data_IF_768216174022
#
_entry.id   IF_768216174022
#
_cell.length_a   1.000
_cell.length_b   1.000
_cell.length_c   1.000
_cell.angle_alpha   90.00
_cell.angle_beta   90.00
_cell.angle_gamma   90.00
#
_symmetry.space_group_name_H-M   'P 1'
#
loop_
_entity.id
_entity.type
_entity.pdbx_description
1 polymer ?
#
# COMPACT_ATOMS: atom_id res chain seq x y z
N UNK A 1 40.17 38.26 -34.68
CA UNK A 1 39.88 39.46 -33.79
C UNK A 1 38.31 39.88 -34.12
N UNK A 2 37.47 39.74 -33.54
CA UNK A 2 37.08 39.62 -32.12
C UNK A 2 35.23 39.43 -31.91
N UNK A 3 34.96 38.00 -32.15
CA UNK A 3 34.44 37.66 -30.19
C UNK A 3 32.83 38.34 -30.20
N UNK A 4 31.75 37.24 -30.30
CA UNK A 4 30.56 37.06 -29.10
C UNK A 4 29.41 38.08 -29.75
N UNK A 5 28.31 37.84 -29.96
CA UNK A 5 27.79 37.25 -28.88
C UNK A 5 26.17 36.68 -29.33
N UNK A 6 26.13 35.31 -29.64
CA UNK A 6 24.67 34.38 -29.35
C UNK A 6 24.30 34.69 -28.30
N UNK A 7 23.25 35.92 -28.21
CA UNK A 7 22.14 35.68 -26.74
C UNK A 7 21.50 34.12 -27.10
N UNK A 8 22.12 33.42 -26.81
CA UNK A 8 21.38 32.00 -25.57
C UNK A 8 19.97 32.90 -24.79
N UNK A 9 19.05 32.73 -25.07
CA UNK A 9 18.15 33.36 -23.99
C UNK A 9 18.23 31.50 -23.09
N UNK A 10 18.63 31.70 -21.24
CA UNK A 10 18.87 30.74 -21.05
C UNK A 10 17.45 30.02 -20.90
N UNK A 11 17.07 28.97 -21.22
CA UNK A 11 15.91 27.73 -21.47
C UNK A 11 15.86 27.78 -19.38
N UNK A 12 15.50 28.89 -18.95
CA UNK A 12 14.93 28.72 -17.77
C UNK A 12 13.47 27.78 -17.40
N UNK A 13 13.25 27.35 -17.42
CA UNK A 13 14.34 26.15 -15.90
C UNK A 13 13.03 25.07 -15.56
N UNK A 14 13.43 24.01 -14.92
CA UNK A 14 12.60 23.20 -14.68
C UNK A 14 11.93 23.62 -13.77
N UNK A 15 10.94 23.66 -13.71
CA UNK A 15 9.15 24.20 -13.00
C UNK A 15 9.42 22.98 -12.14
N UNK A 16 10.04 23.26 -11.07
CA UNK A 16 9.96 23.42 -9.47
C UNK A 16 8.96 22.86 -8.96
N UNK A 17 8.43 21.46 -8.79
CA UNK A 17 6.83 21.70 -8.74
C UNK A 17 7.30 21.70 -7.31
N UNK A 18 6.26 22.59 -7.06
CA UNK A 18 5.91 22.85 -5.73
C UNK A 18 4.77 22.08 -4.62
N UNK A 19 4.91 21.58 -4.15
CA UNK A 19 3.90 20.44 -3.51
C UNK A 19 2.94 21.47 -2.58
N UNK A 20 1.90 21.86 -2.90
CA UNK A 20 0.34 22.51 -2.64
C UNK A 20 -0.44 21.93 -1.61
N UNK A 21 -0.49 22.20 -0.10
CA UNK A 21 -1.53 21.66 0.07
C UNK A 21 -2.75 22.94 0.52
N UNK A 22 -3.80 22.91 0.12
CA UNK A 22 -4.99 23.59 -0.15
C UNK A 22 -6.06 23.24 1.09
N UNK A 23 -6.76 24.01 1.15
CA UNK A 23 -8.23 23.66 2.02
C UNK A 23 -9.31 24.26 1.53
N UNK A 24 -10.04 23.67 0.79
CA UNK A 24 -11.16 24.00 0.23
C UNK A 24 -12.20 24.75 0.73
N UNK A 25 -12.48 25.51 0.33
CA UNK A 25 -13.71 26.94 0.30
C UNK A 25 -15.14 26.39 1.05
N UNK A 26 -15.07 25.47 0.27
CA UNK A 26 -16.77 25.00 0.53
C UNK A 26 -17.14 23.34 0.57
N UNK A 27 -15.82 22.75 1.07
CA UNK A 27 -16.29 21.44 2.20
C UNK A 27 -15.55 21.75 2.95
N UNK A 28 -14.31 22.39 3.09
CA UNK A 28 -13.03 22.48 4.06
C UNK A 28 -12.17 21.58 4.20
N UNK A 29 -12.38 20.51 3.03
CA UNK A 29 -11.38 19.58 2.85
C UNK A 29 -10.04 19.66 2.08
N UNK A 30 -9.15 19.18 2.83
CA UNK A 30 -7.50 19.56 2.26
C UNK A 30 -6.99 18.48 1.40
N UNK A 31 -6.40 19.24 0.19
CA UNK A 31 -6.00 18.39 -0.87
C UNK A 31 -4.72 18.73 -1.40
N UNK A 32 -4.13 18.33 -2.23
CA UNK A 32 -2.79 17.93 -2.68
C UNK A 32 -2.58 19.27 -3.73
N UNK A 33 -1.87 19.98 -4.47
CA UNK A 33 -1.48 20.03 -6.12
C UNK A 33 -0.18 20.23 -6.09
N UNK A 34 0.29 19.77 -7.34
CA UNK A 34 1.93 19.89 -7.53
C UNK A 34 1.91 21.72 -8.96
N UNK A 35 0.64 22.23 -9.16
CA UNK A 35 0.30 23.36 -9.99
C UNK A 35 0.24 24.26 -9.13
N UNK A 36 1.39 25.39 -9.87
CA UNK A 36 1.23 26.73 -8.79
C UNK A 36 0.52 27.46 -9.75
N UNK A 37 -0.59 27.29 -9.80
CA UNK A 37 -1.88 27.96 -10.08
C UNK A 37 -2.47 29.06 -9.17
N UNK A 38 -3.57 29.64 -9.47
CA UNK A 38 -4.34 30.48 -8.35
C UNK A 38 -5.82 29.98 -8.16
N UNK A 39 -6.11 28.94 -8.76
CA UNK A 39 -7.92 28.65 -9.12
C UNK A 39 -7.87 26.84 -9.27
N UNK A 40 -8.13 26.28 -8.37
CA UNK A 40 -8.10 24.57 -8.08
C UNK A 40 -9.69 23.99 -8.12
N UNK A 41 -9.73 22.77 -8.40
CA UNK A 41 -10.97 22.08 -8.46
C UNK A 41 -10.75 21.07 -7.34
N UNK A 42 -11.59 21.49 -6.61
CA UNK A 42 -11.73 20.48 -4.96
C UNK A 42 -12.07 18.76 -5.77
N UNK A 43 -11.08 17.80 -5.41
CA UNK A 43 -11.80 16.71 -6.09
C UNK A 43 -12.26 15.79 -4.63
N UNK A 44 -12.36 16.45 -3.56
CA UNK A 44 -13.98 16.26 -2.76
C UNK A 44 -15.38 16.77 -3.20
N UNK A 45 -15.91 17.79 -3.58
CA UNK A 45 -16.96 18.34 -3.89
C UNK A 45 -16.99 19.05 -5.10
N UNK A 46 -15.86 18.92 -5.90
CA UNK A 46 -15.98 19.07 -7.56
C UNK A 46 -16.18 20.66 -7.64
N UNK A 47 -16.12 21.76 -6.63
CA UNK A 47 -15.69 23.21 -6.88
C UNK A 47 -14.53 23.86 -7.21
N UNK A 48 -14.88 24.45 -8.39
CA UNK A 48 -13.72 24.77 -8.69
C UNK A 48 -13.37 26.22 -8.42
N UNK A 49 -12.54 27.24 -8.01
CA UNK A 49 -12.25 28.61 -7.79
C UNK A 49 -11.18 28.99 -6.88
N UNK A 50 -10.76 29.33 -6.66
CA UNK A 50 -9.31 30.18 -5.50
C UNK A 50 -9.68 29.81 -4.37
N UNK A 51 -8.79 28.63 -3.84
CA UNK A 51 -9.24 28.32 -2.53
C UNK A 51 -7.65 28.09 -1.85
N UNK A 52 -7.29 28.83 -0.59
CA UNK A 52 -6.30 28.86 0.35
C UNK A 52 -5.43 27.82 -0.02
N UNK A 53 -4.04 28.44 -0.12
CA UNK A 53 -2.75 27.11 -0.05
C UNK A 53 -2.35 27.45 1.85
N UNK A 54 -2.85 26.94 2.82
CA UNK A 54 -2.47 26.20 3.95
C UNK A 54 -0.95 26.00 4.06
N UNK A 55 -0.01 25.19 3.34
CA UNK A 55 1.23 24.65 3.54
C UNK A 55 1.63 24.32 2.30
N UNK A 56 3.16 23.89 2.60
CA UNK A 56 3.80 23.57 1.29
C UNK A 56 4.37 22.43 1.99
N UNK A 57 5.12 20.83 1.37
CA UNK A 57 5.40 19.88 1.31
C UNK A 57 6.86 19.72 0.53
N UNK A 58 7.89 19.05 1.22
CA UNK A 58 8.75 18.66 0.40
C UNK A 58 9.07 18.09 -0.62
N UNK A 59 8.24 16.87 -0.16
CA UNK A 59 8.10 15.68 -1.58
C UNK A 59 6.38 15.21 -1.34
N UNK A 60 6.47 14.07 -2.49
CA UNK A 60 5.34 13.19 -2.56
C UNK A 60 4.73 13.04 -1.35
N UNK A 61 5.37 12.20 -0.34
CA UNK A 61 5.02 11.70 0.92
C UNK A 61 4.67 12.52 1.93
N UNK A 62 5.36 13.55 2.18
CA UNK A 62 5.21 14.80 2.97
C UNK A 62 3.72 15.62 2.85
N UNK A 63 3.47 15.76 1.18
CA UNK A 63 1.81 16.34 0.99
C UNK A 63 1.25 14.94 1.13
N UNK A 64 1.20 14.09 1.07
CA UNK A 64 -0.19 12.84 1.28
C UNK A 64 -0.23 13.05 3.03
N UNK A 65 1.39 12.65 3.36
CA UNK A 65 0.92 12.66 5.11
C UNK A 65 0.29 13.99 5.90
N UNK A 66 0.67 15.14 4.92
CA UNK A 66 -0.62 17.01 5.53
C UNK A 66 -1.34 16.99 5.10
N UNK A 67 -2.24 16.30 4.12
CA UNK A 67 -3.61 16.25 3.91
C UNK A 67 -3.94 15.42 4.66
N UNK A 68 -3.70 14.14 4.75
CA UNK A 68 -4.31 13.08 5.20
C UNK A 68 -4.58 13.74 6.97
N UNK A 69 -3.38 14.20 7.93
CA UNK A 69 -3.99 14.53 8.91
C UNK A 69 -4.50 15.85 9.21
N UNK A 70 -4.44 16.55 8.11
CA UNK A 70 -5.27 18.33 7.53
C UNK A 70 -7.31 17.71 8.05
N UNK A 71 -7.25 16.26 7.25
CA UNK A 71 -8.92 15.80 6.81
C UNK A 71 -9.51 15.10 7.99
N UNK A 72 -8.22 14.83 9.34
CA UNK A 72 -9.05 13.75 9.89
C UNK A 72 -10.02 14.86 10.92
N UNK A 73 -11.04 14.63 11.64
CA UNK A 73 -11.76 15.36 12.69
C UNK A 73 -10.68 15.42 13.57
N UNK A 74 -11.47 16.28 14.52
CA UNK A 74 -10.38 17.08 16.10
C UNK A 74 -10.70 16.03 16.81
N UNK A 75 -12.13 15.03 16.86
CA UNK A 75 -12.83 14.27 17.57
C UNK A 75 -11.92 12.62 17.50
N UNK A 76 -11.52 12.48 16.14
CA UNK A 76 -10.80 11.30 16.04
C UNK A 76 -9.45 11.52 15.94
N UNK A 77 -8.93 12.57 15.88
CA UNK A 77 -7.26 12.79 16.62
C UNK A 77 -6.38 11.95 17.27
N UNK A 78 -6.96 11.76 18.43
CA UNK A 78 -6.26 10.79 19.27
C UNK A 78 -6.63 9.30 19.43
N UNK A 79 -7.42 8.83 18.47
CA UNK A 79 -7.66 7.58 17.43
C UNK A 79 -7.00 7.65 16.95
N UNK A 80 -6.66 8.11 16.27
CA UNK A 80 -5.50 8.37 14.75
C UNK A 80 -4.35 8.13 15.65
N UNK A 81 -3.83 8.96 16.36
CA UNK A 81 -2.50 9.21 17.11
C UNK A 81 -2.29 7.62 17.60
N UNK A 82 -3.09 7.20 18.58
CA UNK A 82 -3.07 5.60 19.24
C UNK A 82 -3.19 4.76 18.08
N UNK A 83 -3.32 4.78 17.08
CA UNK A 83 -3.32 3.73 15.68
C UNK A 83 -2.01 4.08 15.28
N UNK A 84 -1.49 5.29 14.72
CA UNK A 84 -0.21 5.69 14.23
C UNK A 84 0.74 4.97 15.37
N UNK A 85 0.54 5.23 16.39
CA UNK A 85 2.07 4.61 17.24
C UNK A 85 1.85 3.49 17.59
N UNK A 86 0.58 2.36 17.06
CA UNK A 86 0.84 1.27 17.12
C UNK A 86 1.44 0.74 15.96
N UNK A 87 0.90 1.91 14.51
CA UNK A 87 1.64 1.61 13.22
C UNK A 87 2.97 2.39 13.07
N UNK A 88 3.62 2.54 13.81
CA UNK A 88 5.25 2.58 14.07
C UNK A 88 5.51 1.32 12.98
N UNK A 89 5.61 1.51 11.93
CA UNK A 89 6.24 0.96 10.79
C UNK A 89 6.93 -0.92 11.38
N UNK A 90 5.82 -1.58 11.13
CA UNK A 90 6.29 -3.02 10.85
C UNK A 90 6.33 -2.75 9.48
N UNK A 91 7.69 -2.40 9.02
CA UNK A 91 8.15 -3.33 7.44
C UNK A 91 7.07 -3.92 6.95
N UNK A 92 6.27 -3.88 5.99
CA UNK A 92 5.83 -4.87 5.29
C UNK A 92 6.32 -5.90 5.11
N UNK A 93 7.07 -7.02 6.17
CA UNK A 93 7.27 -8.39 5.81
C UNK A 93 5.96 -8.79 4.74
N UNK A 94 5.89 -9.49 4.29
CA UNK A 94 4.90 -9.83 2.74
C UNK A 94 4.41 -10.68 4.62
N UNK A 95 2.87 -10.32 4.61
CA UNK A 95 2.19 -11.34 5.76
C UNK A 95 2.52 -12.70 5.32
N UNK A 96 3.23 -13.44 5.78
CA UNK A 96 3.66 -14.60 5.26
C UNK A 96 2.04 -16.08 5.74
N UNK A 97 1.11 -15.24 6.81
CA UNK A 97 -0.07 -15.66 6.52
C UNK A 97 -1.17 -15.13 6.15
N UNK A 98 -0.91 -14.36 5.12
CA UNK A 98 -1.68 -13.89 4.64
C UNK A 98 -2.60 -15.45 3.54
N UNK A 99 -3.63 -15.57 3.28
CA UNK A 99 -4.26 -16.35 2.47
C UNK A 99 -3.50 -16.52 0.72
N UNK A 100 -3.38 -15.56 -0.05
CA UNK A 100 -2.41 -15.75 -0.90
C UNK A 100 -1.16 -16.31 -0.72
N UNK A 101 -0.65 -15.66 0.36
CA UNK A 101 0.89 -16.59 0.46
C UNK A 101 1.01 -17.32 1.13
N UNK A 102 -0.45 -18.29 1.89
CA UNK A 102 -0.64 -19.47 2.10
C UNK A 102 -0.43 -20.41 1.11
N UNK A 103 -1.83 -19.88 0.21
CA UNK A 103 -2.22 -20.61 -0.94
C UNK A 103 -0.55 -20.56 -1.60
N UNK A 104 0.31 -20.00 -2.06
CA UNK A 104 1.63 -19.99 -2.66
C UNK A 104 2.73 -21.07 -2.17
N UNK A 105 2.52 -21.08 -0.63
CA UNK A 105 3.12 -21.96 0.29
C UNK A 105 2.28 -23.32 -0.01
N UNK A 106 1.65 -24.14 -0.06
CA UNK A 106 0.92 -25.21 -0.57
C UNK A 106 1.39 -25.49 -1.78
N UNK A 107 1.30 -24.73 -2.84
CA UNK A 107 1.17 -25.30 -4.45
C UNK A 107 2.48 -25.09 -4.55
N UNK A 108 3.97 -24.90 -3.65
CA UNK A 108 5.13 -24.87 -3.91
C UNK A 108 5.31 -26.07 -3.22
N UNK A 109 4.70 -26.53 -2.74
CA UNK A 109 4.94 -28.18 -1.89
C UNK A 109 4.58 -29.14 -2.82
N UNK A 110 3.67 -29.26 -3.65
CA UNK A 110 3.02 -30.24 -4.77
C UNK A 110 3.99 -30.47 -4.98
N UNK A 111 4.46 -31.74 -5.39
CA UNK A 111 5.39 -33.02 -5.99
C UNK A 111 5.19 -32.44 -7.40
N UNK A 112 5.79 -33.75 -8.08
CA UNK A 112 5.93 -34.16 -9.67
C UNK A 112 4.63 -34.75 -9.88
N UNK A 113 4.03 -35.45 -8.94
CA UNK A 113 2.71 -36.72 -9.04
C UNK A 113 1.69 -35.41 -8.63
N UNK A 114 1.52 -34.44 -8.43
CA UNK A 114 0.49 -33.49 -7.85
C UNK A 114 0.38 -33.82 -7.06
N UNK A 115 0.97 -34.25 -5.50
CA UNK A 115 0.24 -34.59 -4.31
C UNK A 115 1.09 -33.33 -3.36
N UNK A 116 0.40 -33.43 -2.58
CA UNK A 116 0.67 -32.37 -1.22
C UNK A 116 0.76 -33.44 -0.04
N UNK A 117 2.00 -33.31 0.89
CA UNK A 117 1.88 -34.38 2.37
C UNK A 117 1.95 -33.44 3.38
N UNK A 118 1.54 -33.46 4.51
CA UNK A 118 1.06 -32.84 5.52
C UNK A 118 2.45 -32.82 5.96
N UNK A 119 2.96 -33.62 6.23
CA UNK A 119 4.45 -33.33 6.92
C UNK A 119 5.28 -32.51 6.05
N UNK A 120 5.40 -32.49 4.99
CA UNK A 120 6.46 -31.40 4.34
C UNK A 120 5.00 -29.68 4.31
N UNK A 121 4.20 -29.61 4.47
CA UNK A 121 3.30 -28.84 4.83
C UNK A 121 3.65 -28.12 6.08
N UNK A 122 3.64 -29.25 7.49
CA UNK A 122 4.13 -28.46 8.45
C UNK A 122 5.81 -28.20 8.47
N UNK A 123 6.24 -29.37 8.07
CA UNK A 123 7.88 -28.36 8.02
C UNK A 123 8.25 -27.14 7.48
N UNK A 124 7.64 -27.09 6.48
CA UNK A 124 7.78 -25.35 5.68
C UNK A 124 7.23 -24.46 6.25
N UNK A 125 5.84 -24.60 7.45
CA UNK A 125 5.79 -23.58 8.70
C UNK A 125 6.31 -23.62 9.66
N UNK A 126 6.95 -24.73 10.08
CA UNK A 126 8.06 -24.38 11.32
C UNK A 126 9.20 -23.92 10.55
N UNK A 127 9.55 -23.97 9.55
CA UNK A 127 10.74 -23.25 8.65
C UNK A 127 10.50 -21.54 8.54
N UNK A 128 9.34 -21.94 8.56
CA UNK A 128 8.51 -19.94 8.16
C UNK A 128 8.82 -19.42 9.46
N UNK A 129 8.26 -20.50 10.72
CA UNK A 129 7.92 -19.77 11.50
C UNK A 129 6.46 -18.95 11.54
N UNK A 130 5.62 -19.83 11.46
CA UNK A 130 4.27 -19.78 11.22
C UNK A 130 3.71 -21.22 11.72
N UNK A 131 3.08 -20.28 13.05
CA UNK A 131 2.80 -21.22 14.45
C UNK A 131 0.96 -21.30 13.81
N UNK A 132 0.36 -20.25 13.34
CA UNK A 132 -1.23 -20.56 13.17
C UNK A 132 -1.28 -19.78 11.15
N UNK A 133 -1.90 -20.76 10.59
CA UNK A 133 -2.78 -21.85 11.02
C UNK A 133 -1.46 -22.99 11.44
N UNK A 134 -2.18 -24.23 11.79
CA UNK A 134 -1.30 -25.82 11.58
C UNK A 134 -1.60 -26.19 9.85
N UNK A 135 -0.54 -27.16 9.86
CA UNK A 135 -0.89 -28.00 8.54
C UNK A 135 -2.40 -28.69 8.65
N UNK A 136 -2.51 -28.84 9.11
CA UNK A 136 -4.16 -30.05 9.16
C UNK A 136 -5.16 -28.79 8.73
N UNK A 137 -4.66 -27.94 9.52
CA UNK A 137 -5.99 -26.72 9.15
C UNK A 137 -6.24 -25.49 8.08
N UNK A 138 -4.66 -25.81 7.88
CA UNK A 138 -4.12 -24.68 6.57
C UNK A 138 -5.11 -25.80 5.10
N UNK A 139 -4.85 -27.37 5.18
CA UNK A 139 -5.18 -28.27 4.14
C UNK A 139 -6.51 -28.35 4.56
N UNK A 140 -7.08 -28.65 5.28
CA UNK A 140 -8.50 -28.37 5.63
C UNK A 140 -9.37 -27.43 5.24
N UNK A 141 -9.08 -26.27 5.22
CA UNK A 141 -9.34 -24.83 4.57
C UNK A 141 -9.48 -25.03 3.44
N UNK A 142 -8.03 -25.47 2.59
CA UNK A 142 -7.86 -25.43 1.01
C UNK A 142 -8.58 -26.88 0.29
N UNK A 143 -8.70 -27.95 1.27
CA UNK A 143 -10.05 -28.79 0.91
C UNK A 143 -11.39 -28.30 0.86
N UNK A 144 -12.11 -27.58 2.06
CA UNK A 144 -13.18 -26.99 1.84
C UNK A 144 -13.68 -25.97 0.48
N UNK A 145 -11.96 -25.56 0.14
CA UNK A 145 -12.82 -24.65 -0.80
C UNK A 145 -12.36 -25.27 -2.69
N UNK A 146 -12.20 -26.87 -2.14
CA UNK A 146 -12.09 -27.45 -3.32
C UNK A 146 -10.76 -27.38 -4.14
N UNK A 147 -9.67 -27.12 -3.77
CA UNK A 147 -8.24 -26.64 -4.03
C UNK A 147 -7.63 -28.09 -4.01
N UNK A 148 -8.25 -29.24 -2.81
CA UNK A 148 -7.57 -30.60 -2.86
C UNK A 148 -8.60 -31.56 -2.74
N UNK A 149 -7.53 -32.70 -3.19
CA UNK A 149 -8.76 -33.91 -3.40
C UNK A 149 -8.05 -34.61 -1.89
N UNK A 150 -8.27 -35.36 -1.16
CA UNK A 150 -7.86 -36.44 -0.36
C UNK A 150 -7.88 -37.77 -0.55
N UNK A 151 -6.38 -38.00 -0.57
CA UNK A 151 -5.93 -38.94 -1.20
C UNK A 151 -6.20 -40.03 -0.18
N UNK A 152 -5.41 -40.06 0.81
CA UNK A 152 -5.19 -40.76 1.92
C UNK A 152 -4.82 -40.02 3.28
N UNK A 153 -4.92 -40.55 4.84
CA UNK A 153 -5.03 -39.53 5.43
C UNK A 153 -4.09 -38.73 5.63
N UNK A 154 -2.92 -38.91 5.01
CA UNK A 154 -1.35 -37.66 4.89
C UNK A 154 -1.35 -37.09 3.50
N UNK A 155 -1.91 -37.36 2.78
CA UNK A 155 -1.55 -36.96 1.25
C UNK A 155 -2.92 -36.22 0.63
N UNK A 156 -2.66 -35.68 -0.46
CA UNK A 156 -3.55 -34.39 -0.96
C UNK A 156 -3.53 -34.81 -1.88
N UNK A 157 -4.51 -34.67 -3.60
CA UNK A 157 -4.26 -34.42 -4.71
C UNK A 157 -4.78 -32.79 -4.97
N UNK A 158 -3.55 -32.15 -5.48
CA UNK A 158 -3.84 -30.59 -6.01
C UNK A 158 -4.77 -30.58 -7.22
N UNK A 159 -5.83 -30.10 -7.35
CA UNK A 159 -6.90 -29.67 -8.33
C UNK A 159 -6.91 -28.49 -9.11
N UNK A 160 -5.78 -27.82 -9.08
CA UNK A 160 -5.79 -27.10 -9.95
C UNK A 160 -5.71 -27.03 -11.24
#
# INVERSE_FOLDING_TARGET
MTSLSNDEAPLMTEEQRVFLVIRCTSCERHFGSLRNDKTFTCPGCGKSGEHPIVGRAKDSGDLKQRVSLANVPSELRDEMKRKIKTDDYQDYQEDSTSAPALLKLLSNLVDENGKLNVIAVQNELNRRGIVLPDAQELIDMAESQGLLMRDTPTEWEWLE
#
